data_IF_464875238907
#
_entry.id   IF_464875238907
#
_cell.length_a   1.000
_cell.length_b   1.000
_cell.length_c   1.000
_cell.angle_alpha   90.00
_cell.angle_beta   90.00
_cell.angle_gamma   90.00
#
_symmetry.space_group_name_H-M   'P 1'
#
loop_
_entity.id
_entity.type
_entity.pdbx_description
1 polymer ?
#
# COMPACT_ATOMS: atom_id res chain seq x y z
N UNK A 1 -28.24 6.10 -18.95
CA UNK A 1 -27.99 7.04 -20.35
C UNK A 1 -26.66 6.72 -20.97
N UNK A 2 -26.33 5.76 -21.97
CA UNK A 2 -24.57 5.36 -22.62
C UNK A 2 -23.90 6.99 -22.57
N UNK A 3 -23.13 6.85 -22.48
CA UNK A 3 -22.06 7.72 -23.30
C UNK A 3 -20.91 7.56 -24.14
N UNK A 4 -21.50 7.59 -25.31
CA UNK A 4 -20.19 7.53 -26.15
C UNK A 4 -18.80 8.60 -25.57
N UNK A 5 -17.83 7.86 -25.43
CA UNK A 5 -16.34 8.85 -25.05
C UNK A 5 -15.27 8.88 -26.46
N UNK A 6 -15.19 8.01 -26.87
CA UNK A 6 -14.33 7.53 -27.90
C UNK A 6 -15.72 7.37 -29.10
N UNK A 7 -14.82 7.78 -30.37
CA UNK A 7 -15.77 7.34 -31.40
C UNK A 7 -14.54 7.26 -32.69
N UNK A 8 -14.44 5.88 -33.92
CA UNK A 8 -13.58 5.58 -34.57
C UNK A 8 -12.20 5.69 -34.14
N UNK A 9 -11.76 5.12 -32.56
CA UNK A 9 -10.48 5.16 -32.29
C UNK A 9 -9.43 4.35 -32.66
N UNK A 10 -7.94 4.39 -33.18
CA UNK A 10 -7.39 3.85 -33.27
C UNK A 10 -6.02 4.07 -32.71
N UNK A 11 -5.78 2.56 -32.21
CA UNK A 11 -4.53 3.21 -30.90
C UNK A 11 -3.44 2.68 -31.48
N UNK A 12 -3.07 2.97 -32.95
CA UNK A 12 -1.84 2.58 -33.57
C UNK A 12 -1.47 3.85 -33.85
N UNK A 13 -2.36 4.65 -34.45
CA UNK A 13 -2.40 6.23 -34.84
C UNK A 13 -2.01 6.97 -33.40
N UNK A 14 -2.65 6.55 -31.99
CA UNK A 14 -2.25 7.69 -31.10
C UNK A 14 -1.29 7.04 -30.31
N UNK A 15 -0.36 5.65 -30.21
CA UNK A 15 0.30 5.10 -29.48
C UNK A 15 1.20 5.54 -30.30
N UNK A 16 1.59 5.50 -32.00
CA UNK A 16 2.35 6.26 -32.75
C UNK A 16 3.42 5.26 -33.11
N UNK A 17 2.81 3.70 -33.02
CA UNK A 17 3.60 2.85 -33.83
C UNK A 17 3.13 1.50 -32.77
N UNK A 18 3.70 0.24 -33.02
CA UNK A 18 3.21 -0.87 -32.40
C UNK A 18 4.36 -1.08 -30.72
N UNK A 19 4.01 -1.55 -29.75
CA UNK A 19 4.03 -2.63 -28.74
C UNK A 19 4.56 -0.51 -27.94
N UNK A 20 3.85 0.29 -28.25
CA UNK A 20 3.99 1.65 -27.71
C UNK A 20 2.76 1.84 -26.56
N UNK A 21 3.38 2.43 -25.12
CA UNK A 21 2.86 2.15 -24.31
C UNK A 21 1.76 3.66 -23.87
N UNK A 22 0.34 3.56 -24.44
CA UNK A 22 -0.28 4.94 -24.48
C UNK A 22 -1.53 5.02 -23.24
N UNK A 23 -1.89 6.00 -22.57
CA UNK A 23 -2.71 5.74 -21.57
C UNK A 23 -3.71 6.69 -21.38
N UNK A 24 -5.30 6.06 -21.28
CA UNK A 24 -6.30 7.04 -21.91
C UNK A 24 -6.69 7.41 -20.08
N UNK A 25 -6.83 8.50 -19.97
CA UNK A 25 -8.17 8.84 -18.66
C UNK A 25 -9.47 9.11 -19.41
N UNK A 26 -10.48 8.83 -18.62
CA UNK A 26 -11.89 9.06 -19.14
C UNK A 26 -12.42 9.09 -17.65
N UNK A 27 -12.67 10.63 -17.57
CA UNK A 27 -13.35 10.74 -16.36
C UNK A 27 -15.03 10.42 -15.92
N UNK A 28 -15.22 9.59 -15.70
CA UNK A 28 -16.89 9.12 -15.65
C UNK A 28 -17.82 9.58 -14.61
N UNK A 29 -18.81 10.04 -14.08
CA UNK A 29 -19.61 10.24 -12.62
C UNK A 29 -20.70 9.02 -12.96
N UNK A 30 -20.25 8.48 -11.77
CA UNK A 30 -21.22 7.30 -11.41
C UNK A 30 -22.03 7.57 -10.47
N UNK A 31 -23.53 7.39 -10.66
CA UNK A 31 -24.65 7.42 -9.83
C UNK A 31 -24.90 6.37 -9.08
N UNK A 32 -25.08 5.62 -9.83
CA UNK A 32 -25.55 3.77 -9.65
C UNK A 32 -24.85 2.95 -8.98
N UNK A 33 -23.38 3.24 -8.62
CA UNK A 33 -22.35 2.38 -8.16
C UNK A 33 -22.09 1.30 -9.50
N UNK A 34 -22.21 1.37 -10.10
CA UNK A 34 -22.13 0.56 -11.35
C UNK A 34 -21.81 1.18 -12.53
N UNK A 35 -20.49 0.90 -13.25
CA UNK A 35 -19.54 1.19 -14.13
C UNK A 35 -19.52 0.95 -15.43
N UNK A 36 -20.30 0.88 -16.33
CA UNK A 36 -20.62 -0.13 -17.81
C UNK A 36 -19.67 0.80 -18.96
N UNK A 37 -18.20 0.16 -19.05
CA UNK A 37 -18.12 0.24 -20.06
C UNK A 37 -17.89 -0.80 -21.32
N UNK A 38 -18.58 -0.46 -22.45
CA UNK A 38 -18.20 -0.66 -23.74
C UNK A 38 -17.94 -0.80 -24.86
N UNK A 39 -17.00 -1.23 -25.46
CA UNK A 39 -16.08 -1.85 -26.75
C UNK A 39 -17.20 -1.75 -27.86
N UNK A 40 -17.75 -1.35 -28.91
CA UNK A 40 -17.98 -1.49 -30.28
C UNK A 40 -17.28 -1.41 -30.96
N UNK A 41 -17.31 -2.68 -31.92
CA UNK A 41 -16.56 -2.67 -33.22
C UNK A 41 -17.70 -2.58 -34.33
N UNK A 42 -17.55 -1.79 -35.68
CA UNK A 42 -18.33 -2.13 -36.53
C UNK A 42 -17.65 -1.84 -37.53
N UNK A 43 -16.11 -2.79 -37.39
CA UNK A 43 -15.67 -3.39 -38.48
C UNK A 43 -16.05 -4.44 -39.55
N UNK A 44 -15.87 -4.83 -40.30
CA UNK A 44 -15.64 -5.96 -41.04
C UNK A 44 -14.37 -6.57 -40.56
N UNK A 45 -14.35 -7.89 -40.07
CA UNK A 45 -13.20 -8.46 -39.86
C UNK A 45 -12.75 -9.54 -40.63
N UNK A 46 -11.36 -9.32 -40.65
CA UNK A 46 -10.56 -10.64 -42.08
C UNK A 46 -10.10 -11.52 -41.24
N UNK A 47 -10.53 -13.09 -41.74
CA UNK A 47 -9.78 -13.67 -40.83
C UNK A 47 -8.63 -14.61 -41.60
N UNK A 48 -8.42 -14.10 -42.79
CA UNK A 48 -7.51 -14.69 -43.72
C UNK A 48 -7.09 -14.26 -44.91
N UNK A 49 -5.79 -13.72 -45.33
CA UNK A 49 -5.14 -13.55 -46.38
C UNK A 49 -6.13 -13.52 -47.32
N UNK A 50 -6.36 -12.41 -48.58
CA UNK A 50 -4.83 -11.90 -48.87
C UNK A 50 -4.45 -10.77 -48.13
N UNK A 51 -5.48 -10.09 -47.59
CA UNK A 51 -4.93 -8.88 -46.41
C UNK A 51 -5.20 -9.69 -45.29
N UNK A 52 -3.85 -9.20 -44.31
CA UNK A 52 -4.05 -9.22 -42.63
C UNK A 52 -5.38 -8.80 -41.98
N UNK A 53 -6.17 -9.08 -41.06
CA UNK A 53 -7.28 -8.75 -40.63
C UNK A 53 -7.67 -7.80 -40.16
N UNK A 54 -8.42 -6.48 -39.95
CA UNK A 54 -9.11 -5.68 -39.14
C UNK A 54 -9.60 -6.53 -37.95
N UNK A 55 -8.73 -6.50 -37.03
CA UNK A 55 -8.80 -6.76 -35.64
C UNK A 55 -10.20 -5.92 -34.97
N UNK A 56 -10.83 -6.57 -34.19
CA UNK A 56 -11.98 -6.08 -33.16
C UNK A 56 -10.46 -5.13 -32.34
N UNK A 57 -11.57 -4.44 -31.16
CA UNK A 57 -10.83 -3.35 -30.20
C UNK A 57 -9.84 -4.25 -29.37
N UNK A 58 -8.72 -3.75 -29.66
CA UNK A 58 -7.72 -4.27 -28.50
C UNK A 58 -7.33 -3.70 -27.58
N UNK A 59 -7.71 -4.06 -26.17
CA UNK A 59 -7.33 -3.33 -24.76
C UNK A 59 -6.26 -4.49 -24.17
N UNK A 60 -5.18 -3.78 -23.47
CA UNK A 60 -4.10 -4.61 -22.51
C UNK A 60 -4.66 -4.40 -21.38
N UNK A 61 -5.46 -3.31 -20.92
CA UNK A 61 -5.58 -2.40 -19.31
C UNK A 61 -6.91 -1.92 -19.36
N UNK A 62 -7.46 -2.05 -18.25
CA UNK A 62 -8.30 -0.59 -18.04
C UNK A 62 -7.98 -0.64 -15.98
N UNK A 63 -7.97 0.02 -16.29
CA UNK A 63 -8.06 0.67 -14.93
C UNK A 63 -9.01 1.76 -14.09
N UNK A 64 -9.77 1.35 -12.96
CA UNK A 64 -10.53 2.16 -12.67
C UNK A 64 -10.61 2.98 -11.05
N UNK A 65 -10.36 4.42 -11.28
CA UNK A 65 -10.05 5.01 -9.96
C UNK A 65 -11.15 5.96 -9.31
N UNK A 66 -11.24 6.14 -8.32
CA UNK A 66 -12.48 6.60 -7.57
C UNK A 66 -12.08 7.70 -7.24
N UNK A 67 -12.70 9.46 -7.60
CA UNK A 67 -11.97 10.61 -7.10
C UNK A 67 -13.02 10.76 -5.72
N UNK A 68 -13.63 9.89 -5.24
CA UNK A 68 -14.29 10.11 -3.91
C UNK A 68 -13.21 10.53 -3.08
N UNK A 69 -12.88 12.20 -2.48
CA UNK A 69 -12.04 12.21 -1.44
C UNK A 69 -13.48 11.39 -0.07
N UNK A 70 -12.74 10.19 0.52
CA UNK A 70 -13.61 9.90 1.38
C UNK A 70 -13.47 10.52 2.47
N UNK A 71 -15.22 11.23 2.93
CA UNK A 71 -15.11 11.55 4.10
C UNK A 71 -14.51 10.73 5.46
N UNK A 72 -13.51 10.86 5.62
CA UNK A 72 -12.77 9.85 7.05
C UNK A 72 -13.84 10.13 7.97
N UNK A 73 -15.02 9.50 8.50
CA UNK A 73 -15.17 9.42 9.98
C UNK A 73 -14.30 8.49 10.22
N UNK A 74 -13.13 9.00 10.85
CA UNK A 74 -11.93 8.47 11.42
C UNK A 74 -11.56 7.02 11.41
N UNK A 75 -10.45 7.29 10.53
CA UNK A 75 -9.07 7.52 10.58
C UNK A 75 -8.27 6.74 10.08
N UNK A 76 -7.15 7.57 9.31
CA UNK A 76 -5.88 7.20 8.67
C UNK A 76 -6.04 6.02 7.67
N UNK A 77 -6.69 6.67 6.40
CA UNK A 77 -5.36 6.04 5.04
C UNK A 77 -5.21 4.87 5.34
N UNK A 78 -5.48 3.86 4.63
CA UNK A 78 -4.65 2.39 4.18
C UNK A 78 -5.85 2.02 3.43
N UNK A 79 -5.11 2.84 1.71
CA UNK A 79 -4.91 2.28 0.99
C UNK A 79 -4.87 1.24 1.10
N UNK A 80 -5.91 0.66 0.61
CA UNK A 80 -5.50 -1.40 0.41
C UNK A 80 -5.84 -1.49 -0.96
N UNK A 81 -4.01 -0.40 -1.68
CA UNK A 81 -4.01 -0.82 -2.81
C UNK A 81 -2.15 -1.83 -2.50
N UNK A 82 -2.28 -3.11 -3.65
CA UNK A 82 -1.36 -3.36 -4.21
C UNK A 82 -0.13 -3.44 -3.46
N UNK A 83 0.14 -4.13 -2.01
CA UNK A 83 1.55 -4.31 -1.51
C UNK A 83 2.28 -5.08 -2.10
N UNK A 84 2.77 -3.95 -3.68
CA UNK A 84 3.79 -4.48 -3.86
C UNK A 84 4.93 -3.47 -3.80
N UNK A 85 6.31 -4.55 -3.44
CA UNK A 85 7.34 -3.90 -3.46
C UNK A 85 8.16 -3.09 -2.03
N UNK A 86 7.42 -3.39 -1.02
CA UNK A 86 8.56 -3.17 -0.19
C UNK A 86 9.23 -3.90 0.23
N UNK A 87 10.21 -4.63 -0.27
CA UNK A 87 11.06 -5.92 0.02
C UNK A 87 11.92 -5.54 0.44
N UNK A 88 12.31 -4.16 0.38
CA UNK A 88 13.70 -3.42 0.60
C UNK A 88 13.36 -2.58 2.18
N UNK A 89 12.17 -2.60 3.16
CA UNK A 89 12.25 -2.07 4.04
C UNK A 89 12.26 -3.05 5.45
N UNK A 90 11.41 -3.93 5.21
CA UNK A 90 10.89 -4.40 5.95
C UNK A 90 11.73 -5.94 6.81
N UNK A 91 12.72 -6.17 5.69
CA UNK A 91 13.90 -6.91 6.24
C UNK A 91 15.11 -6.18 7.04
N UNK A 92 15.09 -4.59 6.97
CA UNK A 92 16.55 -4.02 7.74
C UNK A 92 15.54 -3.99 9.25
N UNK A 93 13.96 -3.09 8.92
CA UNK A 93 13.43 -3.87 10.46
C UNK A 93 13.60 -4.71 11.52
N UNK A 94 13.28 -6.07 10.79
CA UNK A 94 13.40 -7.06 11.29
C UNK A 94 14.87 -7.71 11.74
N UNK A 95 16.04 -6.97 11.09
CA UNK A 95 17.10 -7.31 11.72
C UNK A 95 17.35 -6.34 12.69
N UNK A 96 16.93 -5.09 12.83
CA UNK A 96 17.34 -4.51 13.87
C UNK A 96 16.48 -4.37 15.16
N UNK A 97 15.47 -4.80 15.12
CA UNK A 97 14.66 -5.57 16.05
C UNK A 97 14.78 -6.59 16.92
N UNK A 98 15.49 -7.61 16.14
CA UNK A 98 16.30 -8.48 16.92
C UNK A 98 17.83 -8.15 17.97
N UNK A 99 18.69 -7.25 16.55
CA UNK A 99 19.68 -6.80 17.73
C UNK A 99 19.58 -5.83 18.88
N UNK A 100 18.75 -5.58 18.67
CA UNK A 100 18.04 -3.88 20.24
C UNK A 100 17.61 -5.42 21.38
N UNK A 101 16.56 -6.20 20.55
CA UNK A 101 16.16 -6.39 21.65
C UNK A 101 16.96 -7.75 22.66
N UNK A 102 17.65 -8.26 21.75
CA UNK A 102 18.80 -9.13 23.08
C UNK A 102 19.43 -8.25 23.59
N UNK A 103 20.07 -7.46 22.74
CA UNK A 103 20.74 -6.12 23.68
C UNK A 103 19.89 -5.72 25.06
N UNK A 104 18.70 -5.42 25.15
CA UNK A 104 17.92 -4.65 25.65
C UNK A 104 17.90 -5.83 26.91
N UNK A 105 17.43 -7.35 26.86
CA UNK A 105 17.70 -7.86 27.51
C UNK A 105 18.85 -8.10 28.33
N UNK A 106 19.62 -8.12 27.92
CA UNK A 106 20.95 -8.33 28.36
C UNK A 106 20.87 -7.11 29.59
N UNK A 107 20.64 -5.92 29.18
CA UNK A 107 21.38 -4.67 30.10
C UNK A 107 19.92 -4.74 30.87
N UNK A 108 18.85 -5.82 31.02
CA UNK A 108 17.88 -5.47 31.96
C UNK A 108 18.37 -6.56 33.12
N UNK A 109 18.95 -7.75 32.69
CA UNK A 109 19.29 -8.70 33.17
C UNK A 109 20.75 -8.11 34.32
N UNK A 110 21.50 -7.52 33.68
CA UNK A 110 22.49 -6.94 34.30
C UNK A 110 22.15 -5.85 35.36
N UNK A 111 21.48 -4.75 35.10
CA UNK A 111 20.62 -3.74 35.90
C UNK A 111 20.02 -4.25 37.38
N UNK A 112 18.82 -5.31 36.52
CA UNK A 112 18.41 -6.40 38.14
C UNK A 112 19.47 -6.79 38.57
N UNK A 113 20.62 -7.23 38.15
CA UNK A 113 21.11 -8.42 38.95
C UNK A 113 22.05 -7.40 39.75
N UNK A 114 22.05 -5.93 39.72
CA UNK A 114 23.45 -5.29 39.94
C UNK A 114 22.63 -4.34 40.87
N UNK A 115 21.38 -3.76 40.56
CA UNK A 115 20.39 -3.99 41.63
C UNK A 115 20.58 -4.75 42.91
N UNK A 116 20.06 -6.11 42.88
CA UNK A 116 19.99 -7.03 44.04
C UNK A 116 21.74 -6.95 44.50
N UNK A 117 22.56 -6.83 43.84
CA UNK A 117 23.81 -7.01 44.62
C UNK A 117 23.98 -5.37 45.38
N UNK A 118 23.61 -4.40 45.05
CA UNK A 118 23.71 -2.92 45.25
C UNK A 118 22.61 -2.89 46.90
N UNK A 119 21.53 -3.64 46.88
CA UNK A 119 20.12 -3.36 48.08
C UNK A 119 20.86 -4.11 49.22
N UNK A 120 21.83 -5.06 48.76
CA UNK A 120 22.25 -6.18 49.96
C UNK A 120 23.80 -5.62 50.89
N UNK A 121 23.95 -4.65 50.10
CA UNK A 121 25.05 -4.03 50.84
C UNK A 121 24.44 -2.52 51.84
N UNK A 122 23.44 -1.92 51.24
CA UNK A 122 23.02 -0.92 51.48
C UNK A 122 21.28 -0.75 53.01
N UNK A 123 21.65 -2.03 53.43
CA UNK A 123 20.53 -2.13 54.83
C UNK A 123 21.03 -3.28 55.79
N UNK A 124 21.78 -2.39 56.32
CA UNK A 124 23.09 -2.90 58.10
C UNK A 124 23.25 -1.00 58.08
N UNK A 125 22.48 0.06 58.48
CA UNK A 125 22.46 0.54 59.72
C UNK A 125 21.08 1.10 59.78
N UNK A 126 20.41 0.40 60.75
CA UNK A 126 19.27 0.69 61.74
C UNK A 126 19.96 0.73 63.14
N UNK A 127 20.00 1.94 63.82
CA UNK A 127 20.33 2.21 65.16
C UNK A 127 19.60 3.88 65.58
N UNK A 128 18.81 3.69 65.89
CA UNK A 128 18.20 4.81 67.17
C UNK A 128 17.73 6.10 67.20
N UNK A 129 16.75 6.28 67.75
CA UNK A 129 16.22 7.43 68.26
C UNK A 129 14.40 7.98 68.49
N UNK A 130 13.58 6.93 68.80
CA UNK A 130 12.49 7.37 69.60
C UNK A 130 12.45 7.98 70.72
N UNK A 131 12.20 9.62 71.09
CA UNK A 131 11.85 10.14 72.08
C UNK A 131 11.43 11.27 71.46
N UNK A 132 9.77 11.74 72.12
CA UNK A 132 9.17 12.73 72.48
C UNK A 132 7.68 12.01 72.48
N UNK A 133 7.15 12.42 73.82
CA UNK A 133 6.04 12.25 74.85
C UNK A 133 6.08 12.88 75.64
N UNK A 134 5.40 13.77 75.24
CA UNK A 134 4.72 14.90 76.81
C UNK A 134 5.65 15.85 77.12
#
# INVERSE_FOLDING_TARGET
MEKLVWKDFNIENVAGGVDKVFIIESPAVVGDKTLEIRFQWVGKGTTCVPDRGNYGPLISAISVEADFMHPSEDATSIRKETKESTFSGKTIFIVVGIVASVLCLLLLVLGIGWWKSSFRRGTSMEKGGNESTA
#
